data_IF_768881400732
#
_entry.id   IF_768881400732
#
_cell.length_a   1.000
_cell.length_b   1.000
_cell.length_c   1.000
_cell.angle_alpha   90.00
_cell.angle_beta   90.00
_cell.angle_gamma   90.00
#
_symmetry.space_group_name_H-M   'P 1'
#
loop_
_entity.id
_entity.type
_entity.pdbx_description
1 polymer ?
#
# COMPACT_ATOMS: atom_id res chain seq x y z
N UNK A 1 -28.34 -13.39 13.77
CA UNK A 1 -28.12 -12.58 12.31
C UNK A 1 -28.45 -13.25 10.64
N UNK A 2 -28.94 -13.46 10.40
CA UNK A 2 -29.21 -13.53 8.54
C UNK A 2 -28.10 -13.10 7.72
N UNK A 3 -28.71 -14.48 7.01
CA UNK A 3 -26.81 -15.06 5.54
C UNK A 3 -27.29 -13.21 5.26
N UNK A 4 -28.08 -12.54 4.84
CA UNK A 4 -27.88 -10.72 3.98
C UNK A 4 -26.86 -10.04 4.96
N UNK A 5 -27.61 -10.16 6.43
CA UNK A 5 -26.56 -9.56 6.86
C UNK A 5 -24.93 -9.17 7.06
N UNK A 6 -24.88 -11.27 7.19
CA UNK A 6 -23.49 -11.26 7.59
C UNK A 6 -22.80 -11.39 5.71
N UNK A 7 -23.38 -10.99 4.84
CA UNK A 7 -22.87 -11.26 3.40
C UNK A 7 -22.38 -9.76 3.31
N UNK A 8 -23.37 -8.98 3.75
CA UNK A 8 -23.17 -7.26 3.59
C UNK A 8 -22.11 -7.14 4.62
N UNK A 9 -21.95 -7.34 5.79
CA UNK A 9 -21.06 -7.12 6.42
C UNK A 9 -18.99 -7.41 6.02
N UNK A 10 -19.08 -8.64 5.22
CA UNK A 10 -18.21 -9.34 4.34
C UNK A 10 -17.91 -8.15 3.44
N UNK A 11 -19.29 -7.96 2.43
CA UNK A 11 -19.19 -6.66 1.51
C UNK A 11 -17.93 -5.63 1.96
N UNK A 12 -18.27 -5.32 3.07
CA UNK A 12 -18.25 -3.79 3.74
C UNK A 12 -16.44 -3.93 3.89
N UNK A 13 -16.14 -5.10 4.72
CA UNK A 13 -14.92 -5.49 4.63
C UNK A 13 -13.94 -5.60 3.68
N UNK A 14 -14.89 -6.48 2.49
CA UNK A 14 -13.82 -6.22 0.74
C UNK A 14 -13.92 -4.88 0.39
N UNK A 15 -14.45 -4.10 0.49
CA UNK A 15 -14.62 -2.68 0.14
C UNK A 15 -13.40 -1.77 0.97
N UNK A 16 -13.46 -2.04 2.27
CA UNK A 16 -12.60 -1.42 2.92
C UNK A 16 -10.90 -1.87 2.80
N UNK A 17 -10.54 -3.18 2.58
CA UNK A 17 -9.27 -3.44 1.72
C UNK A 17 -9.31 -3.09 0.49
N UNK A 18 -10.22 -2.88 -0.43
CA UNK A 18 -10.04 -2.64 -1.64
C UNK A 18 -9.33 -1.05 -1.81
N UNK A 19 -9.80 -0.08 -0.44
CA UNK A 19 -9.83 1.20 -0.59
C UNK A 19 -8.13 1.00 0.12
N UNK A 20 -7.56 0.44 1.27
CA UNK A 20 -6.53 0.36 1.40
C UNK A 20 -5.52 0.09 0.90
N UNK A 21 -5.77 -0.78 -0.42
CA UNK A 21 -4.79 -1.48 -1.14
C UNK A 21 -4.48 -0.40 -1.94
N UNK A 22 -5.68 0.01 -2.77
CA UNK A 22 -5.69 1.43 -3.87
C UNK A 22 -4.80 2.45 -3.33
N UNK A 23 -4.90 2.83 -1.97
CA UNK A 23 -4.12 3.96 -1.33
C UNK A 23 -2.49 3.81 -0.61
N UNK A 24 -2.32 2.59 -0.55
CA UNK A 24 -0.94 2.14 -1.23
C UNK A 24 -0.50 2.01 -2.28
N UNK A 25 -1.00 1.57 -3.35
CA UNK A 25 -0.60 2.20 -4.90
C UNK A 25 -0.41 3.15 -4.92
N UNK A 26 -1.77 4.12 -4.86
CA UNK A 26 -0.92 5.70 -5.09
C UNK A 26 -0.20 5.96 -4.10
N UNK A 27 0.07 5.83 -2.83
CA UNK A 27 1.40 6.01 -2.80
C UNK A 27 2.55 5.75 -3.06
N UNK A 28 2.72 4.59 -3.84
CA UNK A 28 3.91 4.06 -4.19
C UNK A 28 3.98 4.59 -6.00
N UNK A 29 2.85 5.22 -6.02
CA UNK A 29 2.82 5.88 -7.66
C UNK A 29 3.94 7.36 -6.83
N UNK A 30 3.43 7.69 -5.87
CA UNK A 30 4.09 9.36 -5.69
C UNK A 30 5.11 8.91 -5.08
N UNK A 31 5.66 8.13 -4.32
CA UNK A 31 6.97 7.59 -4.28
C UNK A 31 7.90 7.34 -5.17
N UNK A 32 7.73 7.03 -6.49
CA UNK A 32 8.29 6.81 -7.48
C UNK A 32 8.40 7.83 -8.37
N UNK A 33 7.64 8.96 -8.43
CA UNK A 33 7.41 10.22 -8.59
C UNK A 33 8.45 10.86 -7.82
N UNK A 34 8.57 11.06 -6.82
CA UNK A 34 9.24 12.12 -5.17
C UNK A 34 10.64 11.42 -5.62
N UNK A 35 10.96 9.91 -6.12
CA UNK A 35 12.31 9.59 -6.51
C UNK A 35 12.50 9.51 -7.92
N UNK A 36 12.21 9.50 -8.62
CA UNK A 36 12.28 9.83 -10.24
C UNK A 36 12.24 8.70 -10.69
N UNK A 37 11.36 7.42 -10.31
CA UNK A 37 11.42 5.97 -10.92
C UNK A 37 10.30 6.05 -12.34
N UNK A 38 11.11 5.79 -13.51
CA UNK A 38 10.50 5.81 -14.80
C UNK A 38 9.76 4.44 -14.84
N UNK A 39 9.85 3.05 -14.14
CA UNK A 39 9.25 2.14 -14.59
C UNK A 39 8.98 1.24 -13.33
N UNK A 40 8.84 2.55 -12.22
CA UNK A 40 8.39 1.15 -10.67
C UNK A 40 7.07 2.14 -10.44
N UNK A 41 5.88 1.51 -10.18
CA UNK A 41 4.41 2.51 -10.11
C UNK A 41 4.01 1.44 -8.57
N UNK A 42 3.06 1.93 -8.42
CA UNK A 42 2.16 0.95 -7.43
C UNK A 42 3.13 0.06 -6.52
N UNK A 43 2.79 -0.97 -6.23
CA UNK A 43 3.10 -1.87 -5.22
C UNK A 43 4.68 -2.44 -5.47
N UNK A 44 5.25 -2.07 -6.93
CA UNK A 44 6.60 -2.78 -7.48
C UNK A 44 7.54 -1.38 -6.79
N UNK A 45 6.72 0.03 -6.75
CA UNK A 45 7.61 0.87 -5.89
C UNK A 45 7.56 1.27 -5.14
N UNK A 46 6.82 0.35 -3.97
CA UNK A 46 6.85 0.27 -2.56
C UNK A 46 7.63 -0.93 -2.44
N UNK A 47 8.06 -2.24 -3.08
CA UNK A 47 8.76 -2.75 -2.55
C UNK A 47 10.18 -2.83 -2.82
N UNK A 48 10.09 -1.91 -4.41
CA UNK A 48 11.67 -1.62 -4.58
C UNK A 48 12.19 -0.62 -3.65
N UNK A 49 11.49 0.59 -2.73
CA UNK A 49 11.72 1.13 -1.72
C UNK A 49 12.34 0.27 -0.70
N UNK A 50 11.35 -0.57 -0.15
CA UNK A 50 11.39 -0.94 1.19
C UNK A 50 12.92 -2.31 0.84
N UNK A 51 12.59 -2.79 -0.09
CA UNK A 51 14.17 -3.38 -0.78
C UNK A 51 15.77 -2.75 -0.77
N UNK A 52 15.81 -0.90 -0.55
CA UNK A 52 16.60 -0.21 -0.89
C UNK A 52 16.93 0.00 0.67
N UNK A 53 15.69 0.55 1.54
CA UNK A 53 15.72 0.57 2.89
C UNK A 53 15.97 -0.07 3.99
N UNK A 54 15.20 -1.42 3.59
CA UNK A 54 15.46 -2.31 4.84
C UNK A 54 16.44 -3.43 4.42
N UNK A 55 17.12 -3.63 3.09
CA UNK A 55 17.64 -4.36 2.74
C UNK A 55 17.48 -6.09 2.45
N UNK A 56 15.67 -6.02 2.17
CA UNK A 56 15.38 -7.30 2.28
C UNK A 56 14.69 -8.01 0.55
N UNK A 57 15.14 -8.93 0.49
CA UNK A 57 15.07 -9.53 -0.52
C UNK A 57 13.82 -9.58 -1.32
N UNK A 58 13.30 -9.35 -2.78
CA UNK A 58 12.72 -9.52 -3.50
C UNK A 58 11.40 -10.71 -3.65
N UNK A 59 12.13 -11.84 -2.98
CA UNK A 59 11.42 -13.19 -2.48
C UNK A 59 10.04 -12.64 -1.37
N UNK A 60 11.63 -12.41 -0.60
CA UNK A 60 10.38 -11.63 0.71
C UNK A 60 9.64 -10.76 0.67
N UNK A 61 9.76 -9.50 -0.15
CA UNK A 61 8.85 -8.67 -0.83
C UNK A 61 7.41 -9.31 -1.32
N UNK A 62 8.19 -10.61 -2.28
CA UNK A 62 7.06 -10.89 -2.99
C UNK A 62 5.80 -11.64 -2.02
N UNK A 63 6.24 -12.08 -0.91
CA UNK A 63 5.58 -13.31 -0.08
C UNK A 63 5.06 -12.37 0.98
N UNK A 64 5.20 -10.91 1.32
CA UNK A 64 4.49 -10.70 2.30
C UNK A 64 2.78 -9.70 1.59
N UNK A 65 2.06 -9.90 2.41
CA UNK A 65 0.67 -9.41 2.27
C UNK A 65 0.97 -7.94 2.00
N UNK A 66 -0.29 -7.42 1.62
CA UNK A 66 -0.88 -5.66 1.75
C UNK A 66 -0.69 -5.71 2.77
N UNK A 67 -1.08 -5.99 3.73
CA UNK A 67 -1.09 -5.70 5.42
C UNK A 67 0.60 -5.52 5.57
N UNK A 68 0.86 -6.33 5.76
CA UNK A 68 2.55 -6.06 5.99
C UNK A 68 3.19 -5.44 5.19
N UNK A 69 3.15 -5.18 3.92
CA UNK A 69 3.53 -3.36 3.02
C UNK A 69 2.78 -2.47 3.84
N UNK A 70 2.04 -2.27 3.98
CA UNK A 70 1.37 -1.09 4.86
C UNK A 70 1.97 -0.97 6.25
N UNK A 71 2.13 -1.93 6.65
CA UNK A 71 2.89 -1.95 8.30
C UNK A 71 4.03 -1.68 7.92
N UNK A 72 4.96 -2.01 6.92
CA UNK A 72 6.30 -1.59 6.83
C UNK A 72 6.10 -0.03 6.21
N UNK A 73 5.47 0.17 6.13
CA UNK A 73 5.22 1.42 5.16
C UNK A 73 4.48 2.73 6.09
N UNK A 74 4.29 1.81 7.14
CA UNK A 74 3.34 3.06 8.58
C UNK A 74 4.58 4.33 8.85
N UNK A 75 5.59 3.92 8.95
CA UNK A 75 6.46 5.49 9.59
C UNK A 75 6.69 6.03 8.07
N UNK A 76 6.56 5.53 6.88
CA UNK A 76 6.77 6.26 6.11
C UNK A 76 5.32 7.43 5.46
N UNK A 77 4.35 6.54 5.52
CA UNK A 77 3.14 7.31 5.94
C UNK A 77 2.94 8.73 6.65
N UNK A 78 3.25 8.12 7.82
CA UNK A 78 3.16 8.79 8.43
C UNK A 78 4.24 10.63 8.85
N UNK A 79 5.16 9.87 8.10
CA UNK A 79 6.34 10.90 7.79
C UNK A 79 6.01 11.85 6.58
N UNK A 80 5.42 11.39 5.26
CA UNK A 80 5.32 11.84 4.30
C UNK A 80 4.23 13.02 4.56
N UNK A 81 4.30 14.50 4.68
CA UNK A 81 3.61 15.25 5.19
C UNK A 81 3.02 15.59 3.31
N UNK A 82 2.40 14.92 3.09
CA UNK A 82 2.13 14.68 1.96
C UNK A 82 0.51 15.62 1.70
N UNK A 83 1.26 17.32 0.68
CA UNK A 83 0.39 18.19 0.90
C UNK A 83 -0.87 17.69 0.96
N UNK A 84 -1.71 18.38 2.33
CA UNK A 84 -3.62 18.06 1.80
C UNK A 84 -4.94 18.38 0.78
N UNK A 85 -3.65 18.69 -0.15
CA UNK A 85 -3.85 18.90 -1.83
C UNK A 85 -4.13 18.26 -3.01
N UNK A 86 -4.67 16.74 -2.09
CA UNK A 86 -5.36 15.48 -3.54
C UNK A 86 -6.10 15.03 -2.73
N UNK A 87 -7.30 16.35 -2.17
CA UNK A 87 -8.56 14.92 -2.49
C UNK A 87 -9.71 16.51 -2.69
#
# INVERSE_FOLDING_TARGET
MSSKEVNNARKQAHQADAELNLHLEIFGDGLAKERGWKYLLGIDAIRYYLMQKHHWTPAQLRAMSYEDLRFAMTEEIQSSTAPRDAI
#
